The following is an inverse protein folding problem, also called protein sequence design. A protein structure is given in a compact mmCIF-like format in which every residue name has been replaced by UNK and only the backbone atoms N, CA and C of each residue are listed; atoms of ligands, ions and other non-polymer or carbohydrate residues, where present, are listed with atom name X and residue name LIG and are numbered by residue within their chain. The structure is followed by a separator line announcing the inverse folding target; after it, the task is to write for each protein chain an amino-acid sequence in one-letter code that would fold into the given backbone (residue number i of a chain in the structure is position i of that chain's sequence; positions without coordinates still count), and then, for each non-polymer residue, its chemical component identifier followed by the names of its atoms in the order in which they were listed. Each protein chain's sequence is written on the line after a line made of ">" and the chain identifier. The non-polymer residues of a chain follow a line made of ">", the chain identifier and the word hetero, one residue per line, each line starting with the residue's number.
data_IF_310971828103
#
_entry.id   IF_310971828103
#
_cell.length_a   1.000
_cell.length_b   1.000
_cell.length_c   1.000
_cell.angle_alpha   90.00
_cell.angle_beta   90.00
_cell.angle_gamma   90.00
#
_symmetry.space_group_name_H-M   'P 1'
#
loop_
_entity.id
_entity.type
_entity.pdbx_description
1 polymer ?
#
# COMPACT_ATOMS: atom_id res chain seq x y z
N UNK A 1 68.95 -2.51 -9.85
CA UNK A 1 68.17 -3.19 -8.87
C UNK A 1 66.85 -2.94 -9.01
N UNK A 2 65.85 -3.95 -10.42
CA UNK A 2 64.41 -3.45 -10.63
C UNK A 2 63.79 -5.36 -10.33
N UNK A 3 63.32 -5.07 -8.36
CA UNK A 3 63.14 -6.24 -8.32
C UNK A 3 61.39 -6.23 -6.95
N UNK A 4 61.56 -5.21 -6.18
CA UNK A 4 60.87 -4.77 -5.07
C UNK A 4 59.57 -4.34 -5.32
N UNK A 5 59.25 -3.14 -6.73
CA UNK A 5 58.01 -2.22 -6.71
C UNK A 5 57.16 -3.61 -7.23
N UNK A 6 57.61 -4.56 -8.68
CA UNK A 6 56.95 -5.17 -9.46
C UNK A 6 55.77 -6.42 -8.19
N UNK A 7 56.51 -7.00 -7.36
CA UNK A 7 56.14 -7.94 -6.26
C UNK A 7 54.84 -7.47 -5.62
N UNK A 8 54.73 -5.63 -4.94
CA UNK A 8 53.98 -5.46 -4.22
C UNK A 8 52.82 -4.73 -5.15
N UNK A 9 52.87 -4.25 -6.40
CA UNK A 9 51.54 -3.96 -7.43
C UNK A 9 50.98 -5.30 -7.51
N UNK A 10 51.49 -6.11 -7.66
CA UNK A 10 50.99 -7.17 -7.91
C UNK A 10 50.47 -8.35 -6.92
N UNK A 11 51.05 -8.23 -6.02
CA UNK A 11 50.22 -8.37 -4.57
C UNK A 11 48.95 -7.35 -4.09
N UNK A 12 49.00 -6.46 -4.68
CA UNK A 12 47.45 -5.35 -4.38
C UNK A 12 46.87 -5.58 -5.26
N UNK A 13 47.27 -6.16 -6.33
CA UNK A 13 46.15 -6.45 -7.13
C UNK A 13 45.32 -7.29 -7.22
N UNK A 14 46.05 -8.68 -6.33
CA UNK A 14 45.21 -10.05 -5.85
C UNK A 14 44.36 -9.93 -5.06
N UNK A 15 44.82 -9.37 -4.18
CA UNK A 15 44.03 -9.21 -3.06
C UNK A 15 42.69 -8.45 -2.57
N UNK A 16 42.67 -7.61 -3.42
CA UNK A 16 41.56 -6.63 -3.55
C UNK A 16 40.09 -7.30 -4.07
N UNK A 17 40.60 -8.22 -5.35
CA UNK A 17 39.39 -8.71 -5.97
C UNK A 17 38.89 -10.27 -5.23
N UNK A 18 40.01 -10.65 -4.50
CA UNK A 18 39.15 -11.96 -3.82
C UNK A 18 38.69 -11.45 -2.25
N UNK A 19 38.62 -10.36 -1.93
CA UNK A 19 37.84 -9.89 -0.75
C UNK A 19 36.39 -9.51 -1.41
N UNK A 20 36.20 -8.74 -2.65
CA UNK A 20 34.81 -8.80 -3.36
C UNK A 20 33.88 -9.88 -3.81
N UNK A 21 34.76 -11.04 -4.23
CA UNK A 21 34.14 -12.22 -4.05
C UNK A 21 33.58 -12.57 -2.79
N UNK A 22 34.01 -12.92 -1.99
CA UNK A 22 33.65 -13.37 -0.79
C UNK A 22 32.68 -12.47 -0.46
N UNK A 23 32.43 -10.98 -0.36
CA UNK A 23 31.55 -10.49 -0.15
C UNK A 23 30.35 -10.54 -0.58
N UNK A 24 30.61 -11.12 -1.78
CA UNK A 24 29.40 -11.28 -2.43
C UNK A 24 28.81 -12.60 -2.59
N UNK A 25 29.81 -13.71 -2.41
CA UNK A 25 28.96 -14.94 -2.28
C UNK A 25 28.26 -14.91 -0.24
N UNK A 26 28.70 -13.78 0.39
CA UNK A 26 27.83 -13.85 1.80
C UNK A 26 26.50 -13.06 1.11
N UNK A 27 26.67 -12.24 0.40
CA UNK A 27 25.16 -11.35 0.36
C UNK A 27 24.44 -11.91 -0.65
N UNK A 28 24.41 -12.83 -1.30
CA UNK A 28 23.84 -14.08 -2.20
C UNK A 28 23.15 -15.07 -0.97
N UNK A 29 24.10 -15.70 -0.34
CA UNK A 29 23.70 -17.06 1.05
C UNK A 29 22.48 -16.34 1.76
N UNK A 30 22.33 -14.53 2.41
CA UNK A 30 21.60 -14.10 2.66
C UNK A 30 20.68 -13.54 2.25
N UNK A 31 20.65 -13.44 1.29
CA UNK A 31 19.40 -12.66 0.12
C UNK A 31 18.42 -14.29 -0.18
N UNK A 32 19.30 -15.12 -0.54
CA UNK A 32 18.40 -16.54 -0.61
C UNK A 32 18.11 -16.97 0.68
N UNK A 33 18.02 -16.78 1.60
CA UNK A 33 17.90 -16.80 2.86
C UNK A 33 16.38 -16.16 3.36
N UNK A 34 16.78 -15.09 3.12
CA UNK A 34 15.77 -14.46 3.14
C UNK A 34 14.69 -14.60 2.19
N UNK A 35 14.86 -14.75 0.97
CA UNK A 35 13.67 -15.53 0.12
C UNK A 35 12.96 -16.40 0.41
N UNK A 36 13.53 -17.26 0.85
CA UNK A 36 13.11 -18.52 1.86
C UNK A 36 12.62 -18.39 2.53
N UNK A 37 12.42 -17.24 3.92
CA UNK A 37 12.01 -17.24 4.84
C UNK A 37 10.90 -16.48 4.89
N UNK A 38 10.87 -15.25 3.88
CA UNK A 38 9.80 -14.30 3.38
C UNK A 38 8.19 -15.00 4.08
N UNK A 39 8.01 -15.23 2.94
CA UNK A 39 6.40 -16.30 3.32
C UNK A 39 6.28 -16.85 4.61
N UNK A 40 7.11 -17.49 5.39
CA UNK A 40 6.38 -17.57 6.73
C UNK A 40 6.78 -16.43 7.65
N UNK A 41 7.12 -15.26 7.64
CA UNK A 41 7.51 -14.03 8.36
C UNK A 41 6.13 -13.25 7.89
N UNK A 42 6.01 -13.12 6.82
CA UNK A 42 4.76 -12.40 6.14
C UNK A 42 3.31 -13.04 6.64
N UNK A 43 3.34 -14.49 6.66
CA UNK A 43 1.98 -15.02 7.56
C UNK A 43 1.77 -14.96 8.79
N UNK A 44 3.23 -15.10 9.46
CA UNK A 44 3.04 -15.02 10.71
C UNK A 44 2.52 -13.08 11.20
N UNK A 45 3.44 -12.16 10.27
CA UNK A 45 2.84 -10.90 10.49
C UNK A 45 1.19 -11.08 10.46
N UNK A 46 0.68 -11.26 8.52
CA UNK A 46 -0.48 -11.13 8.68
C UNK A 46 -1.83 -11.91 9.64
N UNK A 47 -1.27 -12.98 10.03
CA UNK A 47 -2.00 -13.95 10.82
C UNK A 47 -2.38 -13.06 12.52
N UNK A 48 -1.20 -12.56 12.70
CA UNK A 48 -1.03 -11.76 14.21
C UNK A 48 -1.93 -10.16 13.48
N UNK A 49 -1.54 -9.45 12.48
CA UNK A 49 -2.36 -8.21 12.83
C UNK A 49 -3.79 -8.46 11.79
N UNK A 50 -3.69 -8.93 11.08
CA UNK A 50 -4.86 -9.18 10.25
C UNK A 50 -5.85 -10.16 10.22
N UNK A 51 -5.61 -10.71 11.34
CA UNK A 51 -6.79 -11.88 11.78
C UNK A 51 -7.75 -10.84 12.31
N UNK A 52 -8.96 -11.06 11.79
CA UNK A 52 -10.30 -10.63 12.59
C UNK A 52 -10.77 -11.27 13.93
N UNK A 53 -9.60 -11.93 15.05
CA UNK A 53 -9.15 -11.92 16.56
C UNK A 53 -10.18 -10.64 17.12
N UNK A 54 -10.83 -10.91 17.79
CA UNK A 54 -11.17 -9.51 19.14
C UNK A 54 -9.91 -9.18 20.06
N UNK A 55 -8.96 -9.67 19.87
CA UNK A 55 -7.87 -9.41 20.19
C UNK A 55 -6.55 -8.65 19.65
N UNK A 56 -7.11 -8.60 18.10
CA UNK A 56 -6.07 -7.93 17.08
C UNK A 56 -6.40 -6.08 17.28
N UNK A 57 -5.24 -5.54 16.92
CA UNK A 57 -5.32 -3.74 16.70
C UNK A 57 -6.24 -4.19 15.51
N UNK A 58 -6.31 -4.48 14.27
CA UNK A 58 -7.03 -4.40 13.47
C UNK A 58 -8.30 -4.44 13.18
N UNK A 59 -8.71 -4.99 14.24
CA UNK A 59 -10.58 -5.78 14.68
C UNK A 59 -10.73 -4.18 15.72
N UNK A 60 -9.90 -3.61 16.44
CA UNK A 60 -10.68 -1.84 17.25
C UNK A 60 -10.61 -1.29 16.15
N UNK A 61 -10.10 -0.92 15.22
CA UNK A 61 -10.33 0.33 14.18
C UNK A 61 -11.31 -0.44 12.90
N UNK A 62 -11.59 -1.74 12.48
CA UNK A 62 -12.75 -2.18 11.98
C UNK A 62 -13.82 -1.61 12.83
N UNK A 63 -14.00 -2.08 14.08
CA UNK A 63 -15.29 -1.74 14.84
C UNK A 63 -15.43 -0.10 14.96
N UNK A 64 -14.03 0.52 14.79
CA UNK A 64 -14.88 1.82 15.47
C UNK A 64 -13.74 2.42 14.35
N UNK A 65 -14.29 2.83 13.05
CA UNK A 65 -13.45 3.38 12.33
C UNK A 65 -13.55 5.03 12.67
N UNK A 66 -11.95 5.72 13.01
CA UNK A 66 -12.04 6.65 13.34
C UNK A 66 -12.36 8.16 12.27
N UNK A 67 -12.72 7.56 11.13
CA UNK A 67 -12.25 8.54 9.95
C UNK A 67 -13.91 8.34 9.53
N UNK A 68 -14.74 9.48 9.66
CA UNK A 68 -16.35 9.24 9.18
C UNK A 68 -16.20 9.45 7.41
N UNK A 69 -17.04 8.56 6.69
CA UNK A 69 -17.19 8.24 5.80
C UNK A 69 -18.13 9.57 5.29
N UNK A 70 -17.55 10.25 4.22
CA UNK A 70 -18.70 11.48 3.14
C UNK A 70 -18.96 10.67 1.94
N UNK A 71 -20.29 11.29 1.30
CA UNK A 71 -20.31 10.73 0.04
C UNK A 71 -21.06 12.14 -0.53
N UNK A 72 -20.03 12.43 -1.40
CA UNK A 72 -20.16 13.85 -1.79
C UNK A 72 -21.31 13.97 -3.34
N UNK A 73 -22.40 14.30 -3.64
CA UNK A 73 -23.11 14.06 -4.52
C UNK A 73 -23.09 15.46 -5.29
N UNK A 74 -22.85 15.48 -6.43
CA UNK A 74 -22.98 16.53 -7.71
C UNK A 74 -24.06 16.03 -8.41
N UNK A 75 -24.87 17.20 -8.48
CA UNK A 75 -26.17 17.03 -9.69
C UNK A 75 -25.86 18.02 -10.64
N UNK A 76 -25.97 17.61 -12.01
CA UNK A 76 -25.82 18.48 -13.21
C UNK A 76 -27.25 19.12 -13.54
N UNK A 77 -27.37 19.94 -13.16
CA UNK A 77 -28.96 20.95 -13.55
C UNK A 77 -28.64 21.20 -15.20
N UNK A 78 -29.94 20.90 -15.62
CA UNK A 78 -30.11 20.85 -17.60
C UNK A 78 -30.66 22.28 -17.35
N UNK A 79 -29.92 23.00 -17.75
CA UNK A 79 -30.76 24.85 -18.41
C UNK A 79 -31.55 24.47 -19.25
N UNK A 80 -31.07 24.08 -20.38
CA UNK A 80 -31.96 24.39 -21.77
C UNK A 80 -33.08 23.26 -22.53
N UNK A 81 -33.78 22.14 -21.31
CA UNK A 81 -34.74 21.75 -21.64
C UNK A 81 -35.68 22.23 -22.49
N UNK A 82 -35.79 23.19 -23.20
CA UNK A 82 -37.29 22.85 -23.94
C UNK A 82 -36.78 23.60 -26.01
N UNK A 83 -35.64 23.42 -25.49
CA UNK A 83 -34.78 23.69 -26.96
C UNK A 83 -34.75 22.55 -27.77
N UNK A 84 -35.38 21.51 -27.61
CA UNK A 84 -35.73 20.12 -28.06
C UNK A 84 -35.75 20.03 -29.29
N UNK A 85 -34.99 20.03 -30.34
CA UNK A 85 -35.20 19.92 -31.80
C UNK A 85 -33.99 19.94 -32.66
N UNK A 86 -33.83 19.78 -33.93
CA UNK A 86 -32.80 19.68 -34.57
C UNK A 86 -31.62 20.77 -34.51
N UNK A 87 -30.43 20.37 -34.23
CA UNK A 87 -28.99 20.93 -34.08
C UNK A 87 -29.43 21.32 -32.22
N UNK A 88 -30.00 20.35 -31.48
CA UNK A 88 -30.12 20.48 -29.54
C UNK A 88 -28.64 19.84 -28.96
N UNK A 89 -28.18 20.90 -28.54
CA UNK A 89 -26.91 20.68 -27.89
C UNK A 89 -27.46 21.07 -26.22
N UNK A 90 -27.16 19.67 -25.43
CA UNK A 90 -28.02 20.09 -23.84
C UNK A 90 -26.93 20.86 -22.91
N UNK A 91 -27.33 21.77 -22.40
CA UNK A 91 -26.47 22.83 -21.39
C UNK A 91 -26.84 22.84 -19.67
N UNK A 92 -25.47 22.18 -19.14
CA UNK A 92 -25.96 21.16 -18.09
C UNK A 92 -24.81 22.50 -17.03
N UNK A 93 -25.18 22.70 -15.79
CA UNK A 93 -24.39 23.73 -14.85
C UNK A 93 -24.42 22.51 -13.53
N UNK A 94 -23.11 22.44 -13.00
CA UNK A 94 -23.12 21.60 -11.84
C UNK A 94 -23.51 22.12 -10.43
N UNK A 95 -23.75 21.25 -10.03
CA UNK A 95 -24.69 21.88 -8.43
C UNK A 95 -23.57 20.64 -7.42
N UNK A 96 -23.20 20.83 -6.30
CA UNK A 96 -22.98 20.40 -5.40
C UNK A 96 -21.43 21.21 -4.76
N UNK A 97 -21.19 19.94 -3.67
CA UNK A 97 -21.11 18.97 -3.28
C UNK A 97 -22.55 19.23 -2.30
N UNK A 98 -23.32 18.05 -2.03
CA UNK A 98 -24.57 17.63 -1.37
C UNK A 98 -24.04 16.73 -0.53
N UNK A 99 -23.10 16.78 0.68
CA UNK A 99 -22.60 15.91 1.13
C UNK A 99 -23.76 14.78 2.30
N UNK A 100 -22.85 13.75 2.11
CA UNK A 100 -23.56 13.02 3.26
C UNK A 100 -23.15 12.23 3.93
N UNK A 101 -23.19 11.84 5.62
CA UNK A 101 -23.02 11.08 6.14
C UNK A 101 -22.96 9.82 6.26
N UNK A 102 -22.34 8.43 5.52
CA UNK A 102 -22.82 7.49 5.36
C UNK A 102 -22.27 6.84 6.59
N UNK A 103 -23.35 6.16 7.62
CA UNK A 103 -23.64 5.26 8.42
C UNK A 103 -23.55 4.05 8.62
N UNK A 104 -22.76 2.85 7.43
CA UNK A 104 -22.95 1.70 7.49
C UNK A 104 -22.74 0.86 8.62
N UNK A 105 -21.51 1.08 9.07
CA UNK A 105 -20.95 0.50 10.64
C UNK A 105 -22.08 0.30 11.57
N UNK A 106 -22.05 1.22 11.93
CA UNK A 106 -22.55 1.84 13.61
C UNK A 106 -24.15 1.33 13.56
N UNK A 107 -24.77 1.41 11.91
CA UNK A 107 -25.96 0.84 12.02
C UNK A 107 -26.04 -0.80 12.49
N UNK A 108 -25.95 -1.64 11.63
CA UNK A 108 -25.60 -2.99 11.85
C UNK A 108 -24.93 -3.22 13.10
N UNK A 109 -24.07 -2.86 13.57
CA UNK A 109 -23.48 -3.51 15.04
C UNK A 109 -24.52 -3.27 15.75
N UNK A 110 -24.67 -2.40 15.89
CA UNK A 110 -26.61 -1.72 17.30
C UNK A 110 -27.27 -2.62 16.67
N UNK A 111 -27.58 -2.94 15.61
CA UNK A 111 -28.69 -3.97 15.56
C UNK A 111 -28.30 -5.37 16.08
N UNK A 112 -27.27 -5.62 15.73
CA UNK A 112 -26.57 -7.10 16.35
C UNK A 112 -26.50 -7.16 17.44
N UNK A 113 -26.21 -6.13 17.94
CA UNK A 113 -25.79 -5.81 20.34
C UNK A 113 -27.53 -6.13 20.90
N UNK A 114 -28.89 -5.50 20.04
CA UNK A 114 -29.76 -4.91 20.09
C UNK A 114 -30.84 -6.42 20.08
N UNK A 115 -29.93 -8.16 19.86
CA UNK A 115 -30.59 -9.14 19.84
C UNK A 115 -29.56 -10.18 20.37
#
# INVERSE_FOLDING_TARGET
>A
RPSVSATSIKMRSLFLPSCGLILSSVLIIVGLFFLLIYPYVLEYFVNKEFQLSPTSQSFKHWRKTPIPVTLDFYLFNWTNPRDIGKDYIPAFNELGPYRFYVHLLTGLIKSVRSK
#
